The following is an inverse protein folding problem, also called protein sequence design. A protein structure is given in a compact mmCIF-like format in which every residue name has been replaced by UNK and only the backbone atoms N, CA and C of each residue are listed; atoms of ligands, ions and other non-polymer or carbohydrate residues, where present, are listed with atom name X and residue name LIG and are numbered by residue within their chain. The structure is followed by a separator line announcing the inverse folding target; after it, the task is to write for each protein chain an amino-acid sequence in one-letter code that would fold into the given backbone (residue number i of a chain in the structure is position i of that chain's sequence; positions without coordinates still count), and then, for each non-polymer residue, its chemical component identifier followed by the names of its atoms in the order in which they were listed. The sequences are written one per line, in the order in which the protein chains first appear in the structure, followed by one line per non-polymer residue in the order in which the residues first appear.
data_IF_219556083437
#
_entry.id   IF_219556083437
#
_cell.length_a   1.000
_cell.length_b   1.000
_cell.length_c   1.000
_cell.angle_alpha   90.00
_cell.angle_beta   90.00
_cell.angle_gamma   90.00
#
_symmetry.space_group_name_H-M   'P 1'
#
loop_
_entity.id
_entity.type
_entity.pdbx_description
1 polymer ?
#
# COMPACT_ATOMS: atom_id res chain seq x y z
N UNK A 1 -0.97 2.14 0.20
CA UNK A 1 -1.00 2.62 1.82
C UNK A 1 0.25 3.43 1.37
N UNK A 2 0.68 4.56 2.37
CA UNK A 2 1.65 5.06 3.24
C UNK A 2 2.09 4.99 4.08
N UNK A 3 3.10 4.78 4.74
CA UNK A 3 3.60 4.72 5.91
C UNK A 3 3.62 6.52 6.79
N UNK A 4 2.83 6.23 8.13
CA UNK A 4 3.06 7.28 9.02
C UNK A 4 1.07 8.36 8.48
N UNK A 5 0.70 7.49 7.15
CA UNK A 5 -0.77 8.45 6.68
C UNK A 5 -1.84 7.29 7.02
N UNK A 6 -2.48 7.74 8.13
CA UNK A 6 -3.46 6.60 8.34
C UNK A 6 -4.59 6.45 7.40
N UNK A 7 -5.50 5.61 7.14
CA UNK A 7 -6.68 5.24 6.26
C UNK A 7 -6.45 5.71 5.01
N UNK A 8 -4.96 6.31 4.40
CA UNK A 8 -4.73 6.45 2.78
C UNK A 8 -4.73 5.24 2.19
N UNK A 9 -5.53 5.30 1.32
CA UNK A 9 -5.24 4.74 -0.05
C UNK A 9 -5.17 5.01 -1.31
N UNK A 10 -4.02 4.73 -2.57
CA UNK A 10 -3.75 5.05 -3.47
C UNK A 10 -2.91 4.10 -4.52
N UNK A 11 -3.72 4.39 -5.36
CA UNK A 11 -3.14 3.56 -7.20
C UNK A 11 -2.12 4.14 -7.85
N UNK A 12 -1.30 3.45 -8.21
CA UNK A 12 0.01 3.85 -9.02
C UNK A 12 -0.05 2.97 -10.23
N UNK A 13 -0.78 2.97 -11.35
CA UNK A 13 -0.56 2.10 -12.45
C UNK A 13 0.71 1.71 -13.20
N UNK A 14 0.45 0.50 -13.83
CA UNK A 14 1.70 -0.29 -14.39
C UNK A 14 2.73 0.85 -15.62
N UNK A 15 3.85 0.60 -15.79
CA UNK A 15 4.67 1.26 -16.34
C UNK A 15 4.40 0.70 -17.96
N UNK A 16 4.09 -0.70 -18.25
CA UNK A 16 3.76 -0.83 -19.23
C UNK A 16 2.85 -2.29 -19.65
N UNK A 17 2.08 -1.69 -18.89
CA UNK A 17 0.71 -3.11 -18.41
C UNK A 17 -0.55 -2.06 -18.38
N UNK A 18 -1.57 -2.25 -18.80
CA UNK A 18 -2.74 -1.66 -18.47
C UNK A 18 -2.87 -0.94 -17.25
N UNK A 19 -3.33 0.33 -16.87
CA UNK A 19 -3.41 0.59 -15.56
C UNK A 19 -4.59 0.19 -15.06
N UNK A 20 -5.85 -0.20 -15.52
CA UNK A 20 -6.86 -0.88 -15.29
C UNK A 20 -6.77 -2.23 -14.60
N UNK A 21 -6.06 -2.73 -14.60
CA UNK A 21 -5.17 -3.51 -14.15
C UNK A 21 -4.70 -3.80 -12.61
N UNK A 22 -4.07 -2.87 -12.39
CA UNK A 22 -3.81 -2.38 -11.00
C UNK A 22 -4.73 -1.81 -10.20
N UNK A 23 -5.47 -0.96 -11.30
CA UNK A 23 -6.65 0.12 -10.17
C UNK A 23 -7.83 -1.57 -9.66
N UNK A 24 -7.97 -2.34 -10.26
CA UNK A 24 -9.04 -3.29 -9.59
C UNK A 24 -8.01 -4.04 -8.67
N UNK A 25 -6.42 -4.84 -8.88
CA UNK A 25 -6.44 -4.93 -7.62
C UNK A 25 -6.08 -4.36 -6.45
N UNK A 26 -5.98 -3.15 -6.92
CA UNK A 26 -5.96 -2.37 -5.81
C UNK A 26 -7.18 -1.54 -4.91
N UNK A 27 -7.94 -1.77 -5.55
CA UNK A 27 -9.31 -1.69 -5.35
C UNK A 27 -10.18 -2.85 -4.35
N UNK A 28 -9.65 -4.08 -4.69
CA UNK A 28 -9.80 -5.52 -4.29
C UNK A 28 -9.14 -4.99 -2.26
N UNK A 29 -8.13 -5.13 -2.53
CA UNK A 29 -6.96 -5.18 -1.45
C UNK A 29 -7.53 -3.53 -0.62
N UNK A 30 -8.14 -2.66 -1.03
CA UNK A 30 -8.59 -1.80 -0.19
C UNK A 30 -10.10 -2.31 0.20
N UNK A 31 -10.93 -3.12 -0.47
CA UNK A 31 -12.01 -3.82 -0.18
C UNK A 31 -11.71 -4.84 1.09
N UNK A 32 -10.70 -5.48 0.97
CA UNK A 32 -10.69 -6.05 2.14
C UNK A 32 -9.82 -5.57 3.38
N UNK A 33 -9.06 -4.55 3.53
CA UNK A 33 -8.84 -3.74 4.46
C UNK A 33 -10.12 -3.18 5.23
N UNK A 34 -11.09 -2.70 3.95
CA UNK A 34 -12.31 -1.98 4.72
C UNK A 34 -13.02 -3.00 5.62
N UNK A 35 -12.99 -4.03 4.85
CA UNK A 35 -13.75 -5.23 5.60
C UNK A 35 -13.34 -5.82 7.21
N UNK A 36 -11.81 -5.83 6.99
CA UNK A 36 -11.26 -5.69 8.56
C UNK A 36 -11.32 -4.71 9.22
N UNK A 37 -11.60 -3.75 9.07
CA UNK A 37 -11.53 -2.36 9.67
C UNK A 37 -13.24 -2.48 10.84
N UNK A 38 -14.19 -2.68 9.37
CA UNK A 38 -15.79 -2.99 9.68
C UNK A 38 -15.59 -4.34 10.99
N UNK A 39 -15.12 -5.42 10.49
CA UNK A 39 -15.41 -6.35 11.67
C UNK A 39 -14.52 -6.33 12.56
N UNK A 40 -13.14 -5.84 12.35
CA UNK A 40 -13.09 -5.81 13.89
C UNK A 40 -13.35 -4.44 15.11
N UNK A 41 -13.86 -3.52 14.24
CA UNK A 41 -14.32 -2.24 14.74
C UNK A 41 -13.31 -1.24 15.12
N UNK A 42 -12.02 -1.62 14.20
CA UNK A 42 -10.96 -0.09 14.55
C UNK A 42 -11.54 0.69 13.49
N UNK A 43 -10.74 1.79 14.24
CA UNK A 43 -11.19 3.56 13.66
C UNK A 43 -10.19 3.47 12.76
N UNK A 44 -8.73 3.56 12.61
CA UNK A 44 -7.43 3.23 11.81
C UNK A 44 -6.69 2.15 11.38
N UNK A 45 -6.19 2.36 10.23
CA UNK A 45 -5.24 1.53 10.18
C UNK A 45 -4.12 2.31 8.89
N UNK A 46 -3.11 2.13 9.32
CA UNK A 46 -1.61 2.84 8.78
C UNK A 46 -0.49 1.43 8.58
N UNK A 47 0.43 1.51 7.10
CA UNK A 47 0.78 0.61 7.08
C UNK A 47 2.76 1.24 7.89
N UNK A 48 3.37 0.13 8.54
CA UNK A 48 4.62 0.58 9.13
C UNK A 48 5.40 -0.91 8.63
N UNK A 49 6.64 0.01 8.45
CA UNK A 49 7.66 -0.92 8.21
C UNK A 49 8.76 -0.89 9.08
N UNK A 50 8.70 -2.43 9.86
CA UNK A 50 9.97 -2.29 10.67
C UNK A 50 11.27 -3.01 9.83
N UNK A 51 10.92 -3.38 8.86
CA UNK A 51 12.44 -3.80 7.95
C UNK A 51 13.83 -3.02 7.85
N UNK A 52 14.56 -3.85 7.78
CA UNK A 52 15.85 -3.50 7.05
C UNK A 52 16.33 -3.70 6.00
N UNK A 53 16.62 -2.93 5.35
CA UNK A 53 16.82 -3.47 4.06
C UNK A 53 17.36 -2.27 2.80
N UNK A 54 17.90 -2.30 1.49
CA UNK A 54 18.13 -1.35 0.73
C UNK A 54 16.54 -1.19 0.14
N UNK A 55 15.82 0.11 -0.30
CA UNK A 55 14.99 1.00 -0.28
C UNK A 55 15.23 1.90 -1.69
N UNK A 56 14.43 2.01 -2.81
CA UNK A 56 14.37 2.53 -3.66
C UNK A 56 12.94 3.55 -3.95
N UNK A 57 13.01 4.79 -4.75
CA UNK A 57 11.99 5.49 -5.62
C UNK A 57 10.95 4.17 -5.53
N UNK A 58 9.78 4.42 -5.54
CA UNK A 58 8.36 3.65 -6.03
C UNK A 58 8.65 3.34 -7.28
N UNK A 59 9.06 4.25 -8.10
CA UNK A 59 9.01 4.31 -9.98
C UNK A 59 10.49 4.51 -10.29
N UNK A 60 10.93 3.63 -10.88
CA UNK A 60 12.31 3.48 -11.61
C UNK A 60 12.49 3.82 -12.84
N UNK A 61 12.73 5.10 -13.46
CA UNK A 61 12.50 5.28 -14.81
C UNK A 61 13.15 6.34 -15.33
N UNK A 62 14.12 6.05 -16.39
CA UNK A 62 14.92 7.12 -17.05
C UNK A 62 14.68 8.50 -17.52
N UNK A 63 13.07 8.69 -17.35
CA UNK A 63 13.03 9.61 -17.67
C UNK A 63 13.32 11.14 -16.71
N UNK A 64 14.13 12.18 -17.40
CA UNK A 64 14.94 13.18 -16.66
C UNK A 64 13.74 13.59 -15.76
N UNK A 65 12.83 13.69 -15.94
CA UNK A 65 11.31 14.54 -15.12
C UNK A 65 10.92 13.75 -13.82
N UNK A 66 11.72 12.51 -13.80
CA UNK A 66 10.88 11.12 -12.65
C UNK A 66 12.27 11.43 -12.11
N UNK A 67 13.40 11.23 -12.75
CA UNK A 67 14.79 11.53 -11.89
C UNK A 67 15.02 12.55 -10.64
N UNK A 68 14.86 13.71 -11.15
CA UNK A 68 14.11 14.96 -10.73
C UNK A 68 13.36 14.66 -9.34
N UNK A 69 12.34 14.45 -9.41
CA UNK A 69 11.23 14.04 -8.71
C UNK A 69 11.86 12.81 -7.70
N UNK A 70 12.41 12.27 -7.99
CA UNK A 70 13.05 10.64 -7.45
C UNK A 70 12.69 10.86 -5.90
N UNK A 71 13.71 11.90 -5.37
CA UNK A 71 14.02 12.44 -3.82
C UNK A 71 12.95 12.74 -3.20
N UNK A 72 11.47 12.86 -3.96
CA UNK A 72 10.12 13.15 -3.13
C UNK A 72 9.17 12.07 -3.17
N UNK A 73 9.51 10.92 -4.00
CA UNK A 73 9.05 9.78 -4.09
C UNK A 73 8.72 8.52 -2.93
N UNK A 74 7.73 8.43 -2.61
CA UNK A 74 7.59 7.13 -1.81
C UNK A 74 9.06 6.25 -2.21
N UNK A 75 9.22 5.19 -0.87
CA UNK A 75 10.34 4.30 -0.96
C UNK A 75 9.42 2.58 -1.09
N UNK A 76 9.76 2.31 -1.76
CA UNK A 76 10.09 0.69 -1.55
C UNK A 76 10.46 -0.31 -1.59
N UNK A 77 10.64 -1.57 -1.36
CA UNK A 77 11.34 -2.68 -1.05
C UNK A 77 11.54 -3.58 -2.61
N UNK A 78 12.12 -4.79 -2.62
CA UNK A 78 12.23 -5.78 -3.46
C UNK A 78 11.50 -7.10 -3.15
N UNK A 79 10.75 -6.76 -1.52
CA UNK A 79 9.75 -8.05 -1.01
C UNK A 79 8.16 -7.07 -0.44
N UNK A 80 7.39 -8.39 -1.24
CA UNK A 80 6.12 -8.41 -0.32
C UNK A 80 6.40 -8.13 0.80
N UNK A 81 5.27 -7.18 1.94
CA UNK A 81 4.51 -6.67 0.92
C UNK A 81 5.00 -4.98 0.59
N UNK A 82 6.04 -4.79 0.83
CA UNK A 82 5.99 -3.43 0.27
C UNK A 82 7.14 -3.67 -1.14
N UNK A 83 6.63 -4.14 -1.78
CA UNK A 83 7.45 -4.23 -3.05
C UNK A 83 6.46 -3.56 -4.02
N UNK A 84 6.98 -2.87 -5.01
CA UNK A 84 6.22 -2.03 -6.40
C UNK A 84 6.71 -3.14 -7.37
N UNK A 85 6.01 -4.42 -8.20
CA UNK A 85 6.52 -4.59 -9.49
C UNK A 85 5.92 -4.59 -10.55
N UNK A 86 6.30 -4.72 -11.61
CA UNK A 86 5.83 -4.22 -13.14
C UNK A 86 4.92 -5.81 -13.33
N UNK A 87 4.50 -6.73 -12.52
CA UNK A 87 4.21 -8.22 -12.80
C UNK A 87 2.70 -8.29 -11.95
N UNK A 88 2.14 -8.24 -13.10
CA UNK A 88 0.15 -8.44 -12.92
C UNK A 88 0.20 -9.69 -12.17
N UNK A 89 1.26 -11.31 -12.74
CA UNK A 89 0.67 -12.58 -11.93
C UNK A 89 0.83 -12.35 -11.10
N UNK A 90 1.93 -11.69 -10.35
CA UNK A 90 2.95 -12.36 -9.07
C UNK A 90 1.64 -11.03 -8.32
N UNK A 91 1.81 -9.56 -8.50
CA UNK A 91 0.62 -8.79 -7.74
C UNK A 91 -0.77 -9.15 -7.74
N UNK A 92 -1.12 -9.94 -8.12
CA UNK A 92 -2.96 -10.63 -8.47
C UNK A 92 -2.64 -11.60 -7.43
N UNK A 93 -1.26 -12.76 -7.31
CA UNK A 93 -1.49 -13.73 -6.25
C UNK A 93 -0.92 -13.19 -5.27
N UNK A 94 -0.37 -12.34 -4.75
CA UNK A 94 0.18 -11.44 -3.65
C UNK A 94 -1.43 -10.44 -3.25
N UNK A 95 -1.85 -10.17 -4.09
CA UNK A 95 -2.97 -9.37 -3.34
C UNK A 95 -4.17 -10.57 -3.02
N UNK A 96 -4.31 -11.39 -3.71
CA UNK A 96 -5.03 -12.81 -3.17
C UNK A 96 -4.57 -12.98 -2.18
N UNK A 97 -3.55 -13.72 -1.54
CA UNK A 97 -3.07 -13.78 -0.63
C UNK A 97 -2.41 -13.06 0.75
N UNK A 98 -3.04 -11.93 0.42
CA UNK A 98 -2.33 -10.69 1.26
C UNK A 98 -2.80 -11.11 3.04
N UNK A 99 -1.68 -10.88 3.52
CA UNK A 99 -2.24 -11.07 4.92
C UNK A 99 -1.76 -9.71 5.73
N UNK A 100 -3.09 -9.14 6.34
CA UNK A 100 -3.37 -8.19 6.86
C UNK A 100 -2.63 -8.21 8.11
N UNK A 101 -2.19 -8.87 8.58
CA UNK A 101 -1.58 -8.72 10.05
C UNK A 101 0.04 -8.47 9.19
N UNK A 102 0.43 -8.34 8.57
CA UNK A 102 2.18 -8.46 8.01
C UNK A 102 2.32 -7.08 7.81
N UNK A 103 2.20 -6.09 8.58
CA UNK A 103 3.08 -4.79 8.15
C UNK A 103 1.70 -3.79 8.66
N UNK A 104 0.33 -4.16 8.97
CA UNK A 104 -0.71 -3.24 8.62
C UNK A 104 -0.78 -3.09 10.68
N UNK A 105 -0.51 -1.65 10.87
CA UNK A 105 -1.00 -1.50 12.49
C UNK A 105 -2.73 -1.19 12.50
N UNK A 106 -3.68 -1.75 13.17
CA UNK A 106 -4.73 -1.25 13.65
C UNK A 106 -5.19 -0.63 15.07
N UNK A 107 -5.73 0.70 14.71
CA UNK A 107 -6.07 1.34 15.89
C UNK A 107 -7.79 1.08 16.69
N UNK A 108 -7.96 1.05 17.54
CA UNK A 108 -9.19 1.20 18.08
C UNK A 108 -9.75 2.36 18.20
N UNK A 109 -11.03 2.52 18.49
CA UNK A 109 -12.09 4.23 18.20
C UNK A 109 -11.50 4.39 19.73
N UNK A 110 -10.63 5.65 19.76
CA UNK A 110 -10.52 6.58 20.57
C UNK A 110 -12.14 6.71 21.48
N UNK A 111 -12.16 5.74 22.97
CA UNK A 111 -13.72 5.56 23.60
C UNK A 111 -13.90 7.48 23.74
N UNK A 112 -13.27 8.21 23.96
CA UNK A 112 -13.68 9.97 23.97
C UNK A 112 -14.38 10.48 22.84
N UNK A 113 -14.01 10.01 21.53
CA UNK A 113 -15.11 10.58 20.46
C UNK A 113 -16.62 9.67 20.18
N UNK A 114 -16.59 8.63 20.90
CA UNK A 114 -17.87 7.87 20.72
C UNK A 114 -18.84 8.31 21.57
N UNK A 115 -18.93 9.52 22.76
CA UNK A 115 -19.28 9.82 23.54
C UNK A 115 -20.19 11.22 23.17
N UNK A 116 -19.83 11.65 21.98
CA UNK A 116 -20.22 13.25 21.20
C UNK A 116 -21.20 12.73 20.02
#
# INVERSE_FOLDING_TARGET
MLTGLPNLAFCVGYINLSWTMRSDLTSRLVAKVLRRLVDSGASSVVPEFTGSGPTAPLMDMQSGYLQRGAHLMPRATDSYPWSFRQNFLVDSWSTNRADLDDGLVWTAPDRAEARA
#
